data_IF_439994943244
#
_entry.id   IF_439994943244
#
_cell.length_a   1.000
_cell.length_b   1.000
_cell.length_c   1.000
_cell.angle_alpha   90.00
_cell.angle_beta   90.00
_cell.angle_gamma   90.00
#
_symmetry.space_group_name_H-M   'P 1'
#
loop_
_entity.id
_entity.type
_entity.pdbx_description
1 polymer ?
#
# COMPACT_ATOMS: atom_id res chain seq x y z
N UNK A 1 14.84 -39.35 -7.98
CA UNK A 1 15.55 -38.33 -9.40
C UNK A 1 14.21 -37.76 -9.04
N UNK A 2 14.49 -35.91 -9.30
CA UNK A 2 13.42 -35.24 -9.57
C UNK A 2 13.30 -34.94 -10.80
N UNK A 3 11.94 -34.73 -11.06
CA UNK A 3 11.23 -34.93 -12.47
C UNK A 3 11.88 -33.33 -12.74
N UNK A 4 12.63 -33.19 -13.73
CA UNK A 4 12.77 -31.80 -14.36
C UNK A 4 11.72 -32.24 -15.23
N UNK A 5 10.61 -31.14 -15.17
CA UNK A 5 10.04 -31.12 -16.03
C UNK A 5 9.96 -30.11 -17.38
N UNK A 6 10.68 -31.05 -18.43
CA UNK A 6 11.09 -30.22 -19.47
C UNK A 6 10.20 -29.10 -19.89
N UNK A 7 10.79 -28.04 -19.90
CA UNK A 7 10.24 -26.70 -20.09
C UNK A 7 10.09 -26.80 -21.81
N UNK A 8 8.85 -27.51 -22.04
CA UNK A 8 8.10 -27.26 -23.64
C UNK A 8 8.30 -25.68 -23.96
N UNK A 9 9.21 -25.13 -24.38
CA UNK A 9 9.25 -23.66 -24.65
C UNK A 9 8.45 -23.39 -26.29
N UNK A 10 7.42 -23.82 -26.72
CA UNK A 10 6.83 -23.75 -27.94
C UNK A 10 5.78 -22.09 -27.60
N UNK A 11 6.51 -21.15 -27.71
CA UNK A 11 5.48 -19.98 -27.80
C UNK A 11 5.16 -19.83 -29.16
N UNK A 12 3.57 -19.93 -28.91
CA UNK A 12 2.49 -19.53 -29.61
C UNK A 12 1.69 -18.51 -29.54
N UNK A 13 0.20 -18.29 -29.71
CA UNK A 13 -0.22 -17.38 -29.36
C UNK A 13 -1.16 -17.46 -28.25
N UNK A 14 -1.65 -18.76 -28.03
CA UNK A 14 -2.39 -19.34 -27.43
C UNK A 14 -1.32 -19.81 -26.35
N UNK A 15 -0.74 -20.26 -26.12
CA UNK A 15 0.18 -20.10 -24.60
C UNK A 15 0.86 -18.87 -24.40
N UNK A 16 0.91 -17.86 -25.11
CA UNK A 16 1.17 -16.44 -24.84
C UNK A 16 0.27 -15.72 -24.10
N UNK A 17 -0.99 -15.99 -24.58
CA UNK A 17 -2.43 -15.60 -23.51
C UNK A 17 -2.50 -16.31 -22.12
N UNK A 18 -1.80 -17.57 -21.74
CA UNK A 18 -1.54 -18.51 -20.59
C UNK A 18 -0.55 -17.87 -19.75
N UNK A 19 0.25 -16.42 -19.98
CA UNK A 19 1.35 -16.43 -19.00
C UNK A 19 0.54 -15.23 -18.24
N UNK A 20 1.47 -15.29 -16.76
CA UNK A 20 1.13 -14.23 -15.89
C UNK A 20 1.89 -13.05 -16.80
N UNK A 21 1.02 -11.79 -16.67
CA UNK A 21 1.25 -10.67 -17.32
C UNK A 21 2.52 -10.00 -16.34
N UNK A 22 2.95 -10.32 -15.58
CA UNK A 22 4.03 -9.88 -14.50
C UNK A 22 5.13 -10.73 -13.97
N UNK A 23 5.19 -12.19 -14.28
CA UNK A 23 6.17 -13.13 -14.08
C UNK A 23 6.41 -14.13 -15.54
N UNK A 24 5.85 -13.68 -16.35
CA UNK A 24 5.31 -14.39 -17.58
C UNK A 24 5.73 -15.94 -17.46
N UNK A 25 5.15 -16.73 -16.10
CA UNK A 25 5.03 -18.00 -15.82
C UNK A 25 3.27 -18.46 -16.52
N UNK A 26 4.12 -19.42 -17.14
CA UNK A 26 2.93 -20.11 -18.09
C UNK A 26 2.48 -21.54 -16.53
N UNK A 27 2.81 -22.12 -16.70
CA UNK A 27 2.39 -23.44 -15.20
C UNK A 27 2.69 -23.03 -13.91
N UNK A 28 1.94 -23.02 -13.26
CA UNK A 28 2.78 -22.74 -11.19
C UNK A 28 0.97 -21.95 -10.69
N UNK A 29 1.22 -20.92 -10.10
CA UNK A 29 0.06 -20.37 -9.28
C UNK A 29 -1.57 -20.62 -10.24
N UNK A 30 -2.60 -20.55 -10.02
CA UNK A 30 -3.77 -20.01 -10.12
C UNK A 30 -3.23 -18.12 -10.72
N UNK A 31 -4.17 -18.28 -12.04
CA UNK A 31 -4.48 -17.35 -12.14
C UNK A 31 -5.50 -16.42 -12.66
N UNK A 32 -5.76 -15.00 -12.69
CA UNK A 32 -7.20 -14.59 -12.52
C UNK A 32 -7.13 -13.70 -13.61
N UNK A 33 -7.86 -13.87 -14.71
CA UNK A 33 -8.75 -12.84 -15.36
C UNK A 33 -8.69 -11.55 -15.38
N UNK A 34 -7.69 -10.50 -15.81
CA UNK A 34 -7.61 -9.03 -15.23
C UNK A 34 -9.05 -8.18 -15.52
N UNK A 35 -9.78 -8.77 -16.33
CA UNK A 35 -11.17 -8.41 -16.65
C UNK A 35 -12.23 -8.90 -16.89
N UNK A 36 -12.68 -10.15 -15.69
CA UNK A 36 -13.68 -10.44 -15.45
C UNK A 36 -13.95 -10.74 -14.14
N UNK A 37 -15.12 -11.33 -13.73
CA UNK A 37 -15.72 -10.83 -12.11
C UNK A 37 -15.05 -10.92 -10.83
N UNK A 38 -13.79 -11.83 -11.04
CA UNK A 38 -12.76 -11.87 -9.90
C UNK A 38 -12.12 -10.66 -9.72
N UNK A 39 -11.27 -10.43 -10.90
CA UNK A 39 -10.67 -9.04 -10.94
C UNK A 39 -11.14 -8.09 -10.62
N UNK A 40 -12.44 -7.88 -10.65
CA UNK A 40 -13.51 -6.36 -10.81
C UNK A 40 -13.53 -6.77 -9.36
N UNK A 41 -14.03 -8.03 -8.64
CA UNK A 41 -14.61 -7.86 -7.37
C UNK A 41 -12.68 -7.82 -6.38
N UNK A 42 -12.15 -7.82 -6.49
CA UNK A 42 -10.78 -7.87 -5.84
C UNK A 42 -10.37 -6.37 -6.11
N UNK A 43 -11.04 -5.40 -6.90
CA UNK A 43 -10.74 -4.53 -7.69
C UNK A 43 -8.70 -4.43 -8.48
N UNK A 44 -8.66 -5.34 -8.95
CA UNK A 44 -7.18 -5.45 -9.67
C UNK A 44 -6.77 -4.42 -10.41
N UNK A 45 -7.61 -4.17 -11.65
CA UNK A 45 -6.88 -2.82 -12.41
C UNK A 45 -7.12 -1.85 -11.84
N UNK A 46 -7.91 -1.35 -11.11
CA UNK A 46 -7.65 -0.25 -10.24
C UNK A 46 -6.48 -0.31 -9.16
N UNK A 47 -6.06 -1.01 -8.57
CA UNK A 47 -4.62 -1.59 -7.74
C UNK A 47 -3.93 -1.12 -8.17
N UNK A 48 -3.37 -1.70 -9.55
CA UNK A 48 -2.54 -2.25 -10.99
C UNK A 48 -2.05 -0.97 -11.33
N UNK A 49 -3.46 0.16 -12.04
CA UNK A 49 -3.01 1.27 -12.68
C UNK A 49 -2.63 2.47 -11.14
N UNK A 50 -3.04 2.42 -10.23
CA UNK A 50 -2.90 2.91 -9.12
C UNK A 50 -1.32 2.90 -8.98
N UNK A 51 -1.13 1.53 -8.65
CA UNK A 51 0.62 1.65 -8.14
C UNK A 51 1.87 1.63 -9.41
N UNK A 52 1.45 1.40 -10.58
CA UNK A 52 2.37 1.34 -12.15
C UNK A 52 1.69 2.32 -13.36
N UNK A 53 2.75 2.68 -13.68
CA UNK A 53 2.64 3.68 -14.70
C UNK A 53 1.96 2.65 -16.05
N UNK A 54 1.77 1.71 -16.01
CA UNK A 54 1.37 0.92 -16.81
C UNK A 54 0.02 1.25 -17.28
N UNK A 55 0.00 1.05 -19.01
CA UNK A 55 -1.77 1.06 -19.54
C UNK A 55 -2.12 -0.40 -19.37
N UNK A 56 -2.45 -0.59 -18.43
CA UNK A 56 -3.27 -2.03 -18.56
C UNK A 56 -4.43 -1.87 -19.14
N UNK A 57 -4.73 -1.84 -20.18
CA UNK A 57 -6.67 -2.36 -20.85
C UNK A 57 -6.72 -3.40 -21.95
N UNK A 58 -7.82 -3.45 -21.82
CA UNK A 58 -8.59 -5.05 -22.75
C UNK A 58 -7.74 -4.60 -23.87
N UNK A 59 -7.88 -3.86 -24.70
CA UNK A 59 -7.39 -3.77 -26.15
C UNK A 59 -5.62 -3.32 -25.98
N UNK A 60 -5.18 -3.84 -24.94
CA UNK A 60 -3.49 -3.74 -25.03
C UNK A 60 -3.51 -5.61 -25.70
N UNK A 61 -2.27 -6.07 -26.43
CA UNK A 61 -1.94 -7.04 -26.75
C UNK A 61 -0.86 -7.90 -26.12
N UNK A 62 -1.40 -7.43 -24.58
CA UNK A 62 -0.09 -8.01 -23.59
C UNK A 62 -1.51 -9.75 -23.49
N UNK A 63 -0.71 -10.46 -22.34
CA UNK A 63 -1.12 -11.38 -21.40
C UNK A 63 -2.34 -10.93 -20.31
N UNK A 64 -3.51 -11.36 -20.27
CA UNK A 64 -4.83 -10.87 -19.97
C UNK A 64 -4.56 -11.51 -18.10
N UNK A 65 -4.45 -12.40 -17.93
CA UNK A 65 -4.03 -13.13 -16.73
C UNK A 65 -3.11 -12.79 -15.71
N UNK A 66 -3.00 -12.64 -14.44
CA UNK A 66 -2.30 -12.47 -13.82
C UNK A 66 -2.11 -13.31 -12.44
N UNK A 67 -1.36 -14.32 -12.04
CA UNK A 67 -1.26 -15.25 -11.69
C UNK A 67 -1.44 -14.57 -9.82
N UNK A 68 -1.93 -15.78 -8.86
CA UNK A 68 -2.36 -15.31 -7.50
C UNK A 68 -0.81 -14.93 -7.02
N UNK A 69 -0.21 -15.43 -6.91
CA UNK A 69 1.71 -14.61 -6.33
C UNK A 69 1.99 -13.17 -6.68
N UNK A 70 1.64 -13.04 -7.66
CA UNK A 70 2.15 -11.76 -8.35
C UNK A 70 0.70 -10.53 -8.16
N UNK A 71 -0.35 -11.23 -7.65
CA UNK A 71 -1.53 -10.88 -7.07
C UNK A 71 -1.61 -10.50 -5.49
N UNK A 72 -1.01 -11.17 -4.71
CA UNK A 72 -0.32 -11.14 -3.57
C UNK A 72 -0.05 -9.68 -3.14
N UNK A 73 1.43 -10.17 -3.94
CA UNK A 73 2.41 -8.74 -3.99
C UNK A 73 1.91 -7.24 -4.37
N UNK A 74 1.13 -7.54 -5.00
CA UNK A 74 0.12 -5.81 -5.68
C UNK A 74 -0.79 -5.47 -4.80
N UNK A 75 -1.21 -6.44 -3.91
CA UNK A 75 -2.47 -5.62 -2.38
C UNK A 75 -1.67 -5.52 -1.86
N UNK A 76 -0.65 -6.17 -1.61
CA UNK A 76 0.14 -5.98 0.11
C UNK A 76 0.83 -4.44 -0.63
N UNK A 77 1.59 -3.99 -1.30
CA UNK A 77 1.81 -2.75 -1.82
C UNK A 77 1.11 -1.74 -2.07
N UNK A 78 0.03 -2.34 -2.76
CA UNK A 78 -1.34 -1.27 -2.44
C UNK A 78 -1.39 -1.01 -1.16
N UNK A 79 -2.13 -1.94 -0.16
CA UNK A 79 -2.32 -1.75 1.29
C UNK A 79 -1.36 -1.15 1.73
N UNK A 80 0.32 -1.01 1.38
CA UNK A 80 1.44 -0.34 2.37
C UNK A 80 1.32 1.17 1.99
N UNK A 81 0.72 1.47 0.63
CA UNK A 81 0.78 2.31 -0.19
C UNK A 81 -0.34 3.41 0.55
N UNK A 82 -1.37 2.67 0.83
CA UNK A 82 -2.44 3.38 1.15
C UNK A 82 -2.19 3.55 3.17
N UNK A 83 -1.83 2.97 3.47
CA UNK A 83 -0.73 3.78 4.64
C UNK A 83 -0.23 4.45 5.12
N UNK A 84 0.76 4.34 4.06
CA UNK A 84 1.54 5.55 4.07
C UNK A 84 1.75 6.92 3.28
N UNK A 85 0.23 6.76 3.00
CA UNK A 85 -0.50 8.09 2.39
C UNK A 85 -1.49 8.49 3.60
N UNK A 86 -2.15 8.34 4.23
CA UNK A 86 -2.85 8.25 5.85
C UNK A 86 -1.45 9.14 6.74
N UNK A 87 -0.57 8.21 7.11
CA UNK A 87 0.59 8.35 7.86
C UNK A 87 0.97 9.63 7.75
N UNK A 88 1.33 9.98 5.85
CA UNK A 88 1.68 11.56 5.78
C UNK A 88 0.65 12.38 5.89
N UNK A 89 -0.35 12.22 5.88
CA UNK A 89 -1.53 13.35 6.13
C UNK A 89 -1.79 13.58 7.47
N UNK A 90 -1.83 12.66 8.32
CA UNK A 90 -1.59 12.44 10.28
C UNK A 90 -0.40 13.72 10.43
N UNK A 91 1.20 13.48 9.64
CA UNK A 91 2.35 14.02 10.17
C UNK A 91 2.31 15.30 9.48
N UNK A 92 1.61 15.27 8.74
CA UNK A 92 1.69 16.82 7.84
C UNK A 92 0.59 17.50 8.41
N UNK A 93 -0.61 16.95 9.23
CA UNK A 93 -1.63 18.09 9.69
C UNK A 93 -0.91 18.39 11.18
N UNK A 94 -0.21 17.31 11.86
CA UNK A 94 0.69 18.09 12.64
C UNK A 94 1.77 18.80 12.90
N UNK A 95 2.49 18.41 11.93
CA UNK A 95 3.60 19.11 11.09
C UNK A 95 3.20 21.07 10.79
N UNK A 96 2.00 21.13 10.64
CA UNK A 96 1.30 22.77 10.02
C UNK A 96 0.50 22.94 11.08
N UNK A 97 -0.21 21.92 12.29
CA UNK A 97 -0.58 22.61 13.04
C UNK A 97 0.54 23.26 14.57
N UNK A 98 1.93 22.57 14.58
CA UNK A 98 2.89 23.17 15.20
C UNK A 98 3.34 24.31 14.87
N UNK A 99 3.55 24.31 13.31
CA UNK A 99 3.95 25.93 12.75
C UNK A 99 2.72 27.07 13.03
N UNK A 100 1.92 26.72 13.46
CA UNK A 100 0.48 27.99 13.71
C UNK A 100 1.17 28.37 15.13
N UNK A 101 1.64 27.34 15.77
CA UNK A 101 1.79 27.19 17.18
C UNK A 101 2.96 27.76 17.92
N UNK A 102 4.31 27.97 17.00
CA UNK A 102 5.87 27.44 17.21
C UNK A 102 5.92 28.57 18.40
N UNK A 103 4.92 29.77 17.77
CA UNK A 103 5.61 30.92 19.01
C UNK A 103 5.10 30.25 20.49
N UNK A 104 4.92 29.71 20.84
CA UNK A 104 4.36 29.10 22.38
C UNK A 104 5.17 27.91 22.27
N UNK A 105 5.87 27.32 21.61
CA UNK A 105 6.84 26.64 22.45
C UNK A 105 7.98 26.55 22.69
N UNK A 106 8.55 26.01 23.68
CA UNK A 106 9.87 26.11 24.61
C UNK A 106 10.61 25.50 24.11
N UNK A 107 11.88 25.95 23.08
CA UNK A 107 12.28 24.86 22.48
C UNK A 107 13.64 23.99 23.51
N UNK A 108 13.71 25.08 24.53
CA UNK A 108 14.91 24.29 25.94
C UNK A 108 14.25 22.91 26.30
N UNK A 109 12.73 22.97 26.43
CA UNK A 109 12.46 21.35 26.69
C UNK A 109 11.11 20.93 26.38
N UNK A 110 10.85 21.37 25.09
CA UNK A 110 9.94 21.01 23.94
C UNK A 110 8.45 20.61 24.39
N UNK A 111 8.22 21.84 25.11
CA UNK A 111 7.21 21.91 25.80
C UNK A 111 5.95 23.42 25.23
N UNK A 112 4.67 22.90 24.66
CA UNK A 112 4.21 24.32 24.29
C UNK A 112 2.72 24.51 25.13
N UNK A 113 3.30 25.89 25.50
CA UNK A 113 2.41 27.14 26.27
C UNK A 113 1.13 26.92 25.69
N UNK A 114 -0.12 26.15 26.16
CA UNK A 114 -1.32 26.25 25.47
C UNK A 114 -2.23 27.50 25.94
N UNK A 115 -1.48 28.20 26.87
CA UNK A 115 -2.32 29.24 27.38
C UNK A 115 -2.26 30.89 26.64
N UNK A 116 -1.24 30.51 25.64
CA UNK A 116 -0.51 31.28 24.75
C UNK A 116 -1.58 31.01 23.32
N UNK A 117 -2.55 29.77 22.88
CA UNK A 117 -3.00 29.76 21.82
C UNK A 117 -4.38 30.70 21.71
N UNK A 118 -4.74 31.17 20.81
CA UNK A 118 -6.21 31.07 20.51
C UNK A 118 -7.15 29.57 21.18
N UNK A 119 -8.28 29.32 21.35
CA UNK A 119 -9.16 28.41 21.00
C UNK A 119 -9.42 27.33 19.89
N UNK A 120 -9.26 28.09 18.95
CA UNK A 120 -9.31 27.55 17.43
C UNK A 120 -7.71 26.57 17.11
N UNK A 121 -7.00 27.69 17.92
CA UNK A 121 -5.21 27.22 17.71
C UNK A 121 -4.63 26.08 18.50
N UNK A 122 -5.33 26.06 19.82
CA UNK A 122 -5.28 25.19 21.09
C UNK A 122 -6.28 23.77 20.56
N UNK A 123 -7.35 23.63 19.79
CA UNK A 123 -8.11 23.13 19.43
C UNK A 123 -7.67 21.98 18.53
N UNK A 124 -7.01 22.81 17.17
CA UNK A 124 -6.37 22.44 16.13
C UNK A 124 -5.52 21.83 16.59
N UNK A 125 -4.07 22.03 16.95
CA UNK A 125 -3.15 21.48 18.22
C UNK A 125 -3.49 20.10 18.34
N UNK A 126 -4.67 20.54 19.81
CA UNK A 126 -4.55 19.15 20.31
C UNK A 126 -5.45 17.54 19.62
N UNK A 127 -6.22 17.90 18.56
CA UNK A 127 -6.74 17.28 17.47
C UNK A 127 -5.02 16.34 16.91
N UNK A 128 -4.79 17.26 16.11
CA UNK A 128 -3.60 16.67 15.54
C UNK A 128 -2.16 16.16 16.05
N UNK A 129 -2.10 16.52 17.64
CA UNK A 129 -1.34 15.94 18.56
C UNK A 129 -1.76 14.31 19.21
N UNK A 130 -3.54 14.30 19.50
CA UNK A 130 -4.17 12.99 19.66
C UNK A 130 -3.64 11.92 18.11
N UNK A 131 -3.89 12.42 17.11
CA UNK A 131 -4.20 11.75 16.00
C UNK A 131 -2.55 10.93 15.82
N UNK A 132 -1.48 11.59 16.21
CA UNK A 132 0.11 11.15 16.10
C UNK A 132 -0.07 10.27 17.17
N UNK A 133 0.03 10.44 18.54
CA UNK A 133 -0.53 9.51 19.81
C UNK A 133 -1.05 8.26 19.57
N UNK A 134 -2.61 8.70 18.66
CA UNK A 134 -2.85 6.98 18.64
C UNK A 134 -1.95 6.61 17.15
N UNK A 135 -1.75 7.02 16.43
CA UNK A 135 -0.98 6.33 15.13
C UNK A 135 0.13 5.62 15.55
N UNK A 136 0.87 6.34 16.56
CA UNK A 136 2.46 5.35 17.12
C UNK A 136 1.70 4.16 18.51
N UNK A 137 0.92 4.32 18.88
CA UNK A 137 0.06 3.45 19.66
C UNK A 137 -0.07 2.13 18.93
N UNK A 138 -0.59 2.44 17.37
CA UNK A 138 -1.54 1.90 16.92
C UNK A 138 -0.20 0.89 16.06
N UNK A 139 0.92 1.67 15.78
CA UNK A 139 2.01 0.85 14.95
C UNK A 139 3.19 0.00 16.23
N UNK A 140 3.29 0.79 17.59
CA UNK A 140 3.85 -0.18 18.33
C UNK A 140 2.89 -1.42 18.52
N UNK A 141 1.71 -1.74 17.87
CA UNK A 141 1.08 -2.65 18.60
C UNK A 141 1.20 -4.12 17.24
N UNK A 142 1.76 -3.26 16.15
CA UNK A 142 1.67 -4.02 15.11
C UNK A 142 2.66 -4.53 15.06
N UNK A 143 4.15 -3.98 15.70
CA UNK A 143 5.17 -4.20 15.30
C UNK A 143 5.50 -5.15 16.65
N UNK A 144 4.42 -5.56 17.29
CA UNK A 144 4.82 -6.37 18.69
C UNK A 144 4.35 -7.94 17.74
N UNK A 145 2.79 -7.29 17.33
CA UNK A 145 2.30 -8.44 17.01
C UNK A 145 2.88 -9.69 15.64
N UNK A 146 3.85 -8.77 14.83
CA UNK A 146 4.58 -8.99 13.72
C UNK A 146 5.79 -9.86 14.58
N UNK A 147 6.13 -9.24 15.27
CA UNK A 147 7.36 -9.99 16.33
C UNK A 147 7.09 -11.48 16.88
N UNK A 148 5.85 -11.41 17.12
CA UNK A 148 5.02 -12.83 17.65
C UNK A 148 4.79 -13.92 16.52
N UNK A 149 4.65 -13.29 15.27
CA UNK A 149 4.24 -14.52 14.36
C UNK A 149 5.56 -14.54 13.62
N UNK A 150 6.60 -14.67 14.03
CA UNK A 150 8.17 -14.51 13.48
C UNK A 150 8.77 -15.65 14.47
N UNK A 151 8.30 -15.88 15.80
CA UNK A 151 8.80 -17.05 16.71
C UNK A 151 8.02 -18.35 16.77
#
# INVERSE_FOLDING_TARGET
>A
QQQQQVYNGDLNFTTFAELCRFCSIRNGPAKIHLFEKEAEQRNLVYKLRTLMSTNISKDDYLPKNICEQCVHKVEQLFDWRQSTLQIENILQNYADSMRAVTATINFQDGTVNMDKMTVAQKNAYLEAHMAVQQQMAQAAIQFKQQQQQQQ
#
